data_IF_707562533646
#
_entry.id   IF_707562533646
#
_cell.length_a   1.000
_cell.length_b   1.000
_cell.length_c   1.000
_cell.angle_alpha   90.00
_cell.angle_beta   90.00
_cell.angle_gamma   90.00
#
_symmetry.space_group_name_H-M   'P 1'
#
loop_
_entity.id
_entity.type
_entity.pdbx_description
1 polymer ?
#
# COMPACT_ATOMS: atom_id res chain seq x y z
N UNK A 1 -17.59 -11.59 -8.09
CA UNK A 1 -17.51 -13.63 -8.07
C UNK A 1 -17.89 -13.43 -6.83
N UNK A 2 -18.40 -15.04 -6.66
CA UNK A 2 -19.12 -15.18 -5.20
C UNK A 2 -18.49 -15.40 -4.58
N UNK A 3 -18.58 -15.82 -2.95
CA UNK A 3 -17.62 -16.51 -2.33
C UNK A 3 -18.07 -17.73 -1.47
N UNK A 4 -17.01 -18.27 -1.54
CA UNK A 4 -16.95 -19.46 -0.78
C UNK A 4 -16.69 -20.12 0.27
N UNK A 5 -18.04 -21.06 0.55
CA UNK A 5 -18.04 -21.61 2.13
C UNK A 5 -16.70 -22.18 2.16
N UNK A 6 -16.17 -22.59 3.34
CA UNK A 6 -14.72 -23.16 3.95
C UNK A 6 -14.99 -24.28 3.63
N UNK A 7 -16.43 -25.15 4.53
CA UNK A 7 -16.33 -26.58 5.09
C UNK A 7 -16.87 -26.97 3.78
N UNK A 8 -17.73 -26.45 2.88
CA UNK A 8 -18.78 -27.19 2.06
C UNK A 8 -17.84 -26.98 0.59
N UNK A 9 -16.87 -25.89 0.36
CA UNK A 9 -16.57 -25.72 -0.85
C UNK A 9 -17.38 -25.30 -1.91
N UNK A 10 -18.54 -24.43 -1.34
CA UNK A 10 -19.53 -24.43 -2.30
C UNK A 10 -20.17 -23.09 -2.40
N UNK A 11 -20.34 -22.46 -2.80
CA UNK A 11 -20.88 -20.56 -3.34
C UNK A 11 -21.99 -20.19 -2.43
N UNK A 12 -21.59 -19.34 -1.24
CA UNK A 12 -22.51 -18.91 -0.29
C UNK A 12 -23.71 -17.81 -0.83
N UNK A 13 -23.47 -17.47 -2.20
CA UNK A 13 -24.50 -16.86 -3.03
C UNK A 13 -25.47 -17.76 -3.91
N UNK A 14 -26.81 -18.10 -3.29
CA UNK A 14 -27.50 -19.19 -3.88
C UNK A 14 -28.24 -18.58 -5.36
N UNK A 15 -28.35 -16.90 -5.45
CA UNK A 15 -29.01 -16.66 -6.70
C UNK A 15 -28.84 -14.90 -6.89
N UNK A 16 -28.89 -14.09 -7.84
CA UNK A 16 -27.96 -13.25 -8.12
C UNK A 16 -29.37 -11.74 -7.46
N UNK A 17 -30.50 -12.49 -7.82
CA UNK A 17 -31.44 -10.85 -7.42
C UNK A 17 -31.56 -11.20 -5.93
N UNK A 18 -31.46 -12.31 -4.71
CA UNK A 18 -31.92 -11.98 -4.02
C UNK A 18 -31.20 -13.01 -2.64
N UNK A 19 -29.49 -12.75 -2.63
CA UNK A 19 -28.61 -13.01 -2.23
C UNK A 19 -27.98 -11.47 -1.91
N UNK A 20 -27.68 -11.41 -0.50
CA UNK A 20 -27.04 -10.44 0.05
C UNK A 20 -25.49 -9.64 -0.83
N UNK A 21 -25.14 -8.37 -0.88
CA UNK A 21 -24.10 -8.02 -1.33
C UNK A 21 -22.77 -8.82 -0.52
N UNK A 22 -23.31 -9.07 0.43
CA UNK A 22 -22.20 -9.64 1.31
C UNK A 22 -21.65 -11.15 1.01
N UNK A 23 -22.44 -11.85 0.24
CA UNK A 23 -22.20 -13.16 -0.74
C UNK A 23 -20.91 -12.84 -1.80
N UNK A 24 -20.76 -11.14 -2.27
CA UNK A 24 -20.10 -11.47 -3.08
C UNK A 24 -18.58 -10.88 -2.69
N UNK A 25 -17.64 -10.62 -3.75
CA UNK A 25 -16.59 -9.72 -3.56
C UNK A 25 -15.97 -9.78 -4.89
N UNK A 26 -15.25 -8.86 -5.16
CA UNK A 26 -13.98 -8.50 -6.35
C UNK A 26 -13.14 -9.53 -6.29
N UNK A 27 -12.40 -10.28 -7.32
CA UNK A 27 -11.61 -11.29 -7.48
C UNK A 27 -10.21 -11.08 -7.82
N UNK A 28 -10.07 -9.62 -6.62
CA UNK A 28 -8.28 -8.77 -7.11
C UNK A 28 -8.33 -8.27 -8.23
N UNK A 29 -6.90 -7.70 -7.72
CA UNK A 29 -6.61 -6.64 -9.06
C UNK A 29 -6.06 -7.40 -10.45
N UNK A 30 -5.95 -8.35 -10.64
CA UNK A 30 -5.77 -9.37 -11.39
C UNK A 30 -6.80 -9.12 -12.95
N UNK A 31 -8.02 -9.15 -12.09
CA UNK A 31 -9.23 -9.07 -13.03
C UNK A 31 -9.24 -8.03 -14.51
N UNK A 32 -8.28 -7.25 -14.10
CA UNK A 32 -8.45 -6.04 -14.82
C UNK A 32 -8.08 -6.37 -16.19
N UNK A 33 -7.51 -7.83 -16.68
CA UNK A 33 -7.17 -7.55 -17.98
C UNK A 33 -8.45 -8.47 -18.73
N UNK A 34 -9.26 -9.30 -18.20
CA UNK A 34 -10.20 -9.55 -18.38
C UNK A 34 -11.38 -8.86 -18.50
N UNK A 35 -11.85 -8.03 -17.45
CA UNK A 35 -12.84 -6.95 -17.16
C UNK A 35 -12.40 -5.80 -18.64
N UNK A 36 -11.00 -5.34 -18.62
CA UNK A 36 -11.11 -4.42 -19.79
C UNK A 36 -11.41 -4.74 -21.30
N UNK A 37 -10.75 -6.11 -21.47
CA UNK A 37 -11.21 -6.80 -22.75
C UNK A 37 -12.64 -6.72 -22.67
N UNK A 38 -13.19 -7.60 -21.63
CA UNK A 38 -14.63 -7.52 -21.69
C UNK A 38 -15.89 -6.73 -21.76
N UNK A 39 -15.23 -5.24 -21.25
CA UNK A 39 -16.15 -4.09 -21.56
C UNK A 39 -15.90 -3.32 -23.18
N UNK A 40 -15.11 -3.92 -24.11
CA UNK A 40 -15.18 -3.31 -25.34
C UNK A 40 -14.02 -2.03 -25.27
N UNK A 41 -13.71 -1.41 -24.07
CA UNK A 41 -12.93 -0.37 -23.81
C UNK A 41 -11.01 -0.50 -24.40
N UNK A 42 -10.36 -1.47 -24.43
CA UNK A 42 -9.61 -2.21 -24.97
C UNK A 42 -9.15 -1.83 -26.49
N UNK A 43 -10.55 -2.55 -26.80
CA UNK A 43 -10.38 -2.27 -28.42
C UNK A 43 -10.41 -1.07 -28.72
N UNK A 44 -11.39 -0.19 -28.50
CA UNK A 44 -11.76 1.41 -28.67
C UNK A 44 -10.18 1.99 -28.17
N UNK A 45 -9.43 1.46 -27.43
CA UNK A 45 -8.23 2.43 -27.31
C UNK A 45 -7.21 2.56 -27.99
N UNK A 46 -7.48 0.85 -28.53
CA UNK A 46 -6.35 0.80 -29.56
C UNK A 46 -6.40 1.28 -30.75
N UNK A 47 -8.47 0.96 -31.45
CA UNK A 47 -8.58 1.96 -32.43
C UNK A 47 -8.42 3.15 -32.56
N UNK A 48 -8.37 4.41 -31.23
CA UNK A 48 -7.97 5.73 -31.21
C UNK A 48 -6.07 5.26 -31.29
N UNK A 49 -5.35 4.64 -31.40
CA UNK A 49 -3.92 4.67 -31.76
C UNK A 49 -3.44 4.81 -30.08
N UNK A 50 -3.69 4.16 -29.09
CA UNK A 50 -3.24 4.11 -27.79
C UNK A 50 -2.81 2.96 -28.01
N UNK A 51 -1.70 2.88 -27.48
CA UNK A 51 -0.41 1.36 -27.98
C UNK A 51 -0.14 1.00 -26.27
N UNK A 52 -0.42 2.23 -24.71
CA UNK A 52 0.14 2.02 -24.30
C UNK A 52 -0.64 2.17 -22.59
N UNK A 53 -0.70 1.35 -21.68
CA UNK A 53 -1.71 1.74 -19.98
C UNK A 53 -0.31 2.04 -19.07
N UNK A 54 -0.88 3.09 -18.45
CA UNK A 54 -0.35 2.76 -17.46
C UNK A 54 -1.24 2.66 -15.94
N UNK A 55 -1.07 1.50 -15.16
CA UNK A 55 -1.86 0.97 -14.12
C UNK A 55 -1.72 1.82 -12.83
N UNK A 56 -1.72 2.18 -11.86
CA UNK A 56 -1.42 2.82 -10.44
C UNK A 56 -2.89 2.40 -9.42
N UNK A 57 -2.36 2.48 -8.25
CA UNK A 57 -3.27 2.95 -7.22
C UNK A 57 -3.68 3.76 -6.81
N UNK A 58 -4.77 4.13 -6.92
CA UNK A 58 -5.38 5.68 -6.69
C UNK A 58 -4.59 6.05 -5.26
N UNK A 59 -4.64 4.98 -4.19
CA UNK A 59 -3.78 5.81 -2.70
C UNK A 59 -2.46 5.75 -2.92
N UNK A 60 -2.03 5.33 -3.52
CA UNK A 60 -0.19 5.80 -4.33
C UNK A 60 -0.16 7.39 -5.31
N UNK A 61 -0.10 8.32 -4.37
CA UNK A 61 -0.15 9.80 -4.08
C UNK A 61 1.14 9.66 -5.30
N UNK A 62 2.51 8.72 -5.15
CA UNK A 62 3.26 9.05 -6.31
C UNK A 62 3.40 8.41 -7.46
N UNK A 63 2.40 8.21 -7.86
CA UNK A 63 2.32 7.36 -9.40
C UNK A 63 1.73 8.54 -10.31
N UNK A 64 2.35 9.31 -10.84
CA UNK A 64 2.12 9.83 -11.41
C UNK A 64 2.88 9.23 -13.20
N UNK A 65 2.47 10.31 -14.40
CA UNK A 65 2.89 9.63 -15.67
C UNK A 65 4.41 10.20 -15.88
N UNK A 66 5.74 9.32 -15.57
CA UNK A 66 6.73 9.81 -15.89
C UNK A 66 7.23 9.58 -17.56
N UNK A 67 7.64 10.31 -18.09
CA UNK A 67 8.19 11.04 -19.61
C UNK A 67 9.41 10.12 -20.10
N UNK A 68 9.89 10.24 -19.07
CA UNK A 68 11.40 9.48 -19.17
C UNK A 68 11.11 7.80 -19.04
N UNK A 69 10.16 7.31 -18.29
CA UNK A 69 10.02 5.94 -18.48
C UNK A 69 8.91 6.03 -19.92
N UNK A 70 8.01 6.13 -20.09
CA UNK A 70 7.23 6.26 -21.58
C UNK A 70 8.61 6.66 -22.50
N UNK A 71 9.21 7.41 -22.53
CA UNK A 71 10.39 7.90 -23.79
C UNK A 71 11.38 6.30 -23.74
N UNK A 72 11.24 5.96 -22.50
CA UNK A 72 12.15 4.47 -22.87
C UNK A 72 11.47 3.19 -23.33
N UNK A 73 10.13 3.00 -23.38
CA UNK A 73 9.26 2.29 -23.72
C UNK A 73 9.19 2.58 -25.18
N UNK A 74 8.86 3.75 -25.95
CA UNK A 74 8.53 3.70 -27.23
C UNK A 74 10.12 4.01 -27.52
N UNK A 75 11.04 4.63 -27.03
CA UNK A 75 12.38 4.72 -28.26
C UNK A 75 13.65 3.49 -28.01
N UNK A 76 13.10 2.88 -27.91
CA UNK A 76 14.45 1.54 -27.11
C UNK A 76 13.77 0.20 -28.69
N UNK A 77 14.55 -0.21 -29.07
CA UNK A 77 15.00 -1.42 -30.27
C UNK A 77 14.12 -2.66 -29.63
N UNK A 78 14.50 -2.92 -28.73
CA UNK A 78 13.28 -3.92 -27.82
C UNK A 78 11.93 -3.24 -27.60
N UNK A 79 10.72 -4.17 -28.28
CA UNK A 79 9.26 -3.55 -27.63
C UNK A 79 9.73 -4.29 -26.64
N UNK A 80 8.92 -3.54 -25.22
CA UNK A 80 8.61 -4.24 -23.96
C UNK A 80 6.88 -3.75 -23.60
N UNK A 81 6.34 -5.25 -23.65
CA UNK A 81 5.21 -5.41 -23.40
C UNK A 81 4.55 -5.15 -22.16
N UNK A 82 5.33 -5.27 -21.13
CA UNK A 82 5.21 -4.84 -20.02
C UNK A 82 6.46 -4.74 -18.95
N UNK A 83 6.11 -3.48 -18.24
CA UNK A 83 7.22 -2.91 -17.59
C UNK A 83 7.20 -2.72 -15.94
N UNK A 84 6.94 -3.39 -14.93
CA UNK A 84 7.35 -3.16 -13.90
C UNK A 84 8.02 -1.94 -12.94
N UNK A 85 7.42 -0.78 -12.38
CA UNK A 85 8.14 0.15 -11.98
C UNK A 85 8.40 -0.71 -10.35
N UNK A 86 9.87 -1.16 -9.54
CA UNK A 86 10.06 -1.40 -8.63
C UNK A 86 10.87 -0.60 -7.62
N UNK A 87 10.79 -1.00 -6.37
CA UNK A 87 11.60 0.29 -5.50
C UNK A 87 12.38 -0.28 -4.75
N UNK A 88 13.05 -0.04 -3.88
CA UNK A 88 14.40 -0.24 -3.00
C UNK A 88 13.20 -0.59 -1.62
N UNK A 89 13.65 -1.93 -1.24
CA UNK A 89 12.81 -2.68 -0.04
C UNK A 89 13.41 -1.85 1.50
N UNK A 90 12.50 -0.85 2.18
CA UNK A 90 12.86 -0.34 3.38
C UNK A 90 12.81 -1.37 4.62
N UNK A 91 12.96 -0.83 5.73
CA UNK A 91 12.75 -1.58 6.84
C UNK A 91 11.40 -1.25 7.10
N UNK A 92 10.67 -0.36 7.04
CA UNK A 92 8.71 -0.63 6.50
C UNK A 92 8.19 -1.16 6.12
N UNK A 93 9.06 -1.99 4.57
CA UNK A 93 8.44 -2.45 3.60
C UNK A 93 8.60 -4.40 3.91
N UNK A 94 9.20 -5.10 5.03
CA UNK A 94 9.79 -6.13 5.38
C UNK A 94 8.95 -6.58 6.75
N UNK A 95 8.02 -5.55 7.04
CA UNK A 95 7.51 -5.97 8.29
C UNK A 95 8.03 -5.57 9.78
N UNK A 96 7.01 -4.82 10.49
CA UNK A 96 7.31 -4.26 11.61
C UNK A 96 8.54 -5.50 12.58
N UNK A 97 9.48 -4.80 12.76
CA UNK A 97 10.10 -5.20 13.90
C UNK A 97 9.73 -4.82 15.24
N UNK A 98 9.03 -5.84 16.15
CA UNK A 98 8.65 -5.16 17.56
C UNK A 98 10.26 -5.03 17.77
N UNK A 99 9.90 -4.04 18.62
CA UNK A 99 11.13 -3.30 19.05
C UNK A 99 10.89 -3.72 20.57
N UNK A 100 12.06 -5.25 20.58
CA UNK A 100 12.20 -5.51 21.95
C UNK A 100 13.15 -4.24 22.68
N UNK A 101 11.94 -3.34 23.04
CA UNK A 101 12.23 -2.32 24.39
C UNK A 101 11.59 -2.34 25.22
N UNK A 102 11.70 -3.11 26.52
CA UNK A 102 11.08 -3.43 27.88
C UNK A 102 9.79 -4.70 27.56
N UNK A 103 9.94 -5.62 28.56
CA UNK A 103 9.27 -6.54 28.92
C UNK A 103 7.70 -6.24 29.14
N UNK A 104 6.99 -5.08 28.98
CA UNK A 104 5.83 -5.02 29.54
C UNK A 104 4.79 -4.93 28.35
N UNK A 105 4.99 -4.89 26.94
CA UNK A 105 4.04 -4.56 26.03
C UNK A 105 4.19 -5.99 24.70
N UNK A 106 3.44 -6.77 24.86
CA UNK A 106 3.10 -8.24 24.08
C UNK A 106 2.00 -7.30 23.24
N UNK A 107 1.65 -6.57 23.19
CA UNK A 107 0.07 -5.88 22.16
C UNK A 107 0.56 -6.44 20.65
N UNK A 108 -0.27 -7.42 20.82
CA UNK A 108 -0.51 -8.65 19.04
C UNK A 108 -1.04 -7.89 18.22
N UNK A 109 -0.01 -7.22 17.30
CA UNK A 109 -0.57 -6.44 15.94
C UNK A 109 -0.54 -7.31 14.89
N UNK A 110 -1.75 -8.28 14.83
CA UNK A 110 -1.67 -8.31 14.04
C UNK A 110 -1.72 -7.75 12.44
N UNK A 111 -0.69 -7.41 11.71
CA UNK A 111 -0.53 -7.07 10.63
C UNK A 111 -1.53 -7.66 9.65
N UNK A 112 -2.01 -6.80 9.02
CA UNK A 112 -2.36 -7.91 7.86
C UNK A 112 -1.61 -8.24 6.94
N UNK A 113 -1.74 -9.87 6.27
CA UNK A 113 -1.02 -10.05 5.52
C UNK A 113 -0.46 -9.44 4.34
N UNK A 114 -1.05 -8.19 3.87
CA UNK A 114 -1.71 -7.32 2.84
C UNK A 114 -0.15 -6.17 3.01
N UNK A 115 0.48 -6.35 4.14
CA UNK A 115 1.92 -5.48 3.97
C UNK A 115 2.76 -5.77 3.55
N UNK A 116 3.21 -6.95 3.41
CA UNK A 116 4.29 -7.96 2.68
C UNK A 116 3.99 -7.61 1.33
N UNK A 117 4.38 -6.83 0.50
CA UNK A 117 4.03 -6.98 -1.17
C UNK A 117 5.30 -7.87 -1.72
N UNK A 118 5.18 -8.55 -2.89
CA UNK A 118 6.05 -9.17 -3.55
C UNK A 118 7.41 -8.27 -4.21
N UNK A 119 8.45 -9.45 -4.59
CA UNK A 119 9.27 -9.09 -5.13
C UNK A 119 9.66 -9.77 -7.06
N UNK A 120 10.27 -8.96 -7.46
CA UNK A 120 10.38 -9.72 -9.27
C UNK A 120 11.63 -10.60 -8.44
N UNK A 121 11.31 -12.05 -9.80
CA UNK A 121 12.36 -12.96 -9.35
C UNK A 121 12.39 -13.38 -11.06
N UNK A 122 13.44 -13.95 -11.26
CA UNK A 122 13.68 -14.61 -12.59
C UNK A 122 13.39 -16.47 -12.06
N UNK A 123 12.30 -17.19 -12.73
CA UNK A 123 12.08 -18.58 -12.34
C UNK A 123 11.87 -18.98 -14.18
N UNK A 124 12.32 -19.89 -14.47
CA UNK A 124 13.08 -20.88 -15.48
C UNK A 124 13.25 -20.15 -17.10
N UNK A 125 13.67 -18.71 -16.82
CA UNK A 125 14.47 -18.15 -17.76
C UNK A 125 13.37 -16.55 -17.96
N UNK A 126 12.03 -16.78 -16.89
CA UNK A 126 10.74 -15.68 -17.16
C UNK A 126 11.27 -15.11 -15.91
N UNK A 127 10.57 -13.49 -15.79
CA UNK A 127 10.31 -13.00 -14.92
C UNK A 127 9.37 -13.14 -14.07
N UNK A 128 9.42 -13.11 -12.93
CA UNK A 128 7.92 -13.68 -12.39
C UNK A 128 7.59 -12.65 -11.12
N UNK A 129 6.48 -11.97 -10.32
CA UNK A 129 6.24 -11.39 -9.30
C UNK A 129 6.40 -12.74 -8.44
N UNK A 130 6.73 -13.16 -7.25
CA UNK A 130 6.88 -13.81 -6.11
C UNK A 130 6.29 -12.75 -4.99
N UNK A 131 5.17 -13.63 -4.48
CA UNK A 131 4.72 -13.27 -3.46
C UNK A 131 4.46 -13.93 -1.94
N UNK A 132 5.03 -13.26 -0.92
CA UNK A 132 5.24 -13.78 0.72
C UNK A 132 4.17 -15.27 0.50
N UNK A 133 2.63 -15.33 0.07
CA UNK A 133 1.79 -16.71 0.41
C UNK A 133 2.63 -18.01 -0.40
N UNK A 134 3.13 -17.66 -1.43
CA UNK A 134 3.77 -18.80 -2.70
C UNK A 134 5.00 -19.28 -2.00
N UNK A 135 5.36 -18.46 -0.96
CA UNK A 135 7.01 -18.96 -0.16
C UNK A 135 6.66 -20.42 0.86
N UNK A 136 7.64 -20.79 0.70
CA UNK A 136 7.27 -22.32 1.75
C UNK A 136 7.51 -21.55 3.43
N UNK A 137 7.02 -22.32 4.17
CA UNK A 137 7.10 -21.43 5.51
C UNK A 137 8.39 -21.28 6.13
N UNK A 138 9.48 -22.34 5.53
CA UNK A 138 10.69 -22.83 5.96
C UNK A 138 11.59 -21.69 5.28
N UNK A 139 10.95 -20.97 4.23
CA UNK A 139 12.23 -20.14 3.75
C UNK A 139 11.43 -18.60 4.02
N UNK A 140 10.31 -18.32 4.47
CA UNK A 140 9.86 -17.21 4.84
C UNK A 140 11.01 -16.04 5.26
N UNK A 141 11.70 -16.31 6.44
CA UNK A 141 12.85 -15.62 6.79
C UNK A 141 13.58 -14.56 5.87
N UNK A 142 14.08 -15.83 5.11
CA UNK A 142 15.09 -15.31 3.87
C UNK A 142 14.57 -14.77 2.89
N UNK A 143 13.22 -14.86 2.41
CA UNK A 143 11.92 -14.25 1.58
C UNK A 143 11.71 -12.60 1.82
N UNK A 144 11.89 -12.37 3.37
CA UNK A 144 11.69 -11.08 3.97
C UNK A 144 13.37 -10.20 4.14
N UNK A 145 14.44 -11.01 3.90
CA UNK A 145 15.97 -10.76 3.61
C UNK A 145 16.06 -9.38 2.98
N UNK A 146 16.14 -8.32 3.10
CA UNK A 146 16.74 -7.47 2.52
C UNK A 146 17.84 -7.19 1.36
N UNK A 147 18.83 -8.33 2.39
CA UNK A 147 19.79 -8.09 1.67
C UNK A 147 19.98 -9.71 0.18
N UNK A 148 19.09 -10.26 0.74
CA UNK A 148 18.56 -11.19 -0.66
C UNK A 148 17.62 -10.51 -1.71
N UNK A 149 16.83 -9.99 -0.77
CA UNK A 149 15.70 -9.44 -2.07
C UNK A 149 15.35 -8.18 -1.92
N UNK A 150 16.28 -6.97 -2.77
CA UNK A 150 16.55 -5.56 -2.22
C UNK A 150 14.92 -4.86 -2.69
N UNK A 151 14.75 -5.30 -3.81
CA UNK A 151 13.43 -4.32 -4.38
C UNK A 151 12.53 -5.37 -4.15
N UNK A 152 10.95 -4.58 -4.51
CA UNK A 152 9.83 -4.47 -4.08
C UNK A 152 8.77 -3.87 -5.19
N UNK A 153 7.49 -4.53 -5.47
CA UNK A 153 7.08 -4.14 -6.57
C UNK A 153 5.90 -2.61 -5.95
N UNK A 154 5.64 -1.49 -6.91
CA UNK A 154 5.39 -0.09 -6.43
C UNK A 154 3.81 -0.52 -7.00
N UNK A 155 3.24 -1.80 -7.58
CA UNK A 155 2.38 -1.79 -8.56
C UNK A 155 1.71 -0.96 -9.48
N UNK A 156 2.82 -0.17 -9.67
CA UNK A 156 2.77 1.11 -10.93
C UNK A 156 3.30 -0.06 -12.38
N UNK A 157 2.46 -0.33 -13.07
CA UNK A 157 2.78 -1.19 -14.36
C UNK A 157 2.74 -0.01 -15.55
N UNK A 158 3.61 -0.25 -16.71
CA UNK A 158 3.04 -0.24 -18.21
C UNK A 158 3.08 -1.35 -19.17
N UNK A 159 1.89 -1.54 -19.72
CA UNK A 159 1.47 -2.56 -20.31
C UNK A 159 0.82 -2.21 -21.66
N UNK A 160 1.44 -2.91 -22.61
CA UNK A 160 0.98 -2.54 -24.12
C UNK A 160 -0.23 -3.28 -23.91
N UNK A 161 -1.37 -2.61 -24.86
CA UNK A 161 -2.33 -2.68 -25.26
C UNK A 161 -2.32 -4.01 -26.27
N UNK A 162 -1.80 -4.18 -27.24
CA UNK A 162 -2.05 -4.85 -28.32
C UNK A 162 -1.62 -6.61 -28.08
N UNK A 163 -0.67 -6.43 -26.75
CA UNK A 163 -0.05 -7.50 -26.15
C UNK A 163 -1.12 -8.27 -25.23
N UNK A 164 -2.23 -7.18 -24.42
CA UNK A 164 -2.94 -7.99 -23.45
C UNK A 164 -4.44 -8.41 -24.67
N UNK A 165 -4.23 -7.78 -25.79
CA UNK A 165 -5.76 -8.41 -26.47
C UNK A 165 -4.58 -9.81 -26.94
N UNK A 166 -3.52 -9.69 -27.40
CA UNK A 166 -3.09 -11.49 -28.17
C UNK A 166 -3.29 -11.94 -26.75
N UNK A 167 -2.32 -11.95 -25.53
CA UNK A 167 -2.47 -13.19 -24.39
C UNK A 167 -4.17 -13.57 -24.68
N UNK A 168 -4.98 -12.28 -24.03
CA UNK A 168 -6.21 -12.42 -23.88
C UNK A 168 -7.25 -13.58 -25.37
N UNK A 169 -6.97 -13.24 -26.60
CA UNK A 169 -7.75 -14.04 -27.26
C UNK A 169 -6.51 -15.37 -27.85
N UNK A 170 -5.36 -15.44 -27.54
CA UNK A 170 -4.88 -16.85 -27.58
C UNK A 170 -4.62 -17.53 -26.50
N UNK A 171 -5.37 -16.94 -25.00
CA UNK A 171 -5.91 -17.88 -23.76
C UNK A 171 -4.51 -18.07 -22.98
N UNK A 172 -3.50 -17.53 -23.01
CA UNK A 172 -2.23 -17.60 -22.50
C UNK A 172 -1.96 -16.68 -21.21
N UNK A 173 -2.59 -16.27 -20.78
CA UNK A 173 -2.51 -15.09 -19.37
C UNK A 173 -2.75 -16.46 -18.05
N UNK A 174 -1.21 -15.93 -17.56
CA UNK A 174 -1.38 -17.62 -16.38
C UNK A 174 -0.75 -16.24 -15.24
N UNK A 175 -1.85 -16.08 -14.27
CA UNK A 175 -1.46 -15.49 -12.72
C UNK A 175 -1.61 -16.49 -11.74
N UNK A 176 -0.81 -16.41 -10.55
CA UNK A 176 -1.37 -17.37 -9.59
C UNK A 176 -2.59 -16.96 -8.70
N UNK A 177 -2.91 -18.15 -7.86
CA UNK A 177 -4.36 -17.86 -7.48
C UNK A 177 -3.95 -17.41 -6.13
N UNK A 178 -4.19 -16.34 -5.17
CA UNK A 178 -4.16 -16.18 -4.31
C UNK A 178 -5.13 -16.62 -3.63
N UNK A 179 -5.15 -17.71 -2.24
CA UNK A 179 -6.24 -17.72 -1.54
C UNK A 179 -6.61 -16.97 -0.03
N UNK A 180 -7.69 -16.52 -0.20
CA UNK A 180 -7.87 -15.09 1.11
C UNK A 180 -8.92 -16.25 2.06
N UNK A 181 -8.43 -16.27 3.47
CA UNK A 181 -9.42 -17.20 4.11
C UNK A 181 -10.13 -15.83 4.83
N UNK A 182 -11.16 -15.46 5.07
CA UNK A 182 -11.73 -14.45 6.03
C UNK A 182 -13.00 -15.38 7.01
N UNK A 183 -13.47 -14.26 7.73
CA UNK A 183 -14.75 -14.38 8.55
C UNK A 183 -15.43 -13.52 7.60
N UNK A 184 -16.98 -14.11 7.92
CA UNK A 184 -17.68 -13.00 7.87
C UNK A 184 -18.64 -12.79 9.24
N UNK A 185 -19.04 -11.21 9.40
CA UNK A 185 -20.12 -11.08 10.85
C UNK A 185 -20.85 -11.88 10.96
N UNK A 186 -21.13 -12.87 10.52
CA UNK A 186 -22.54 -13.75 11.16
C UNK A 186 -21.63 -15.09 11.60
N UNK A 187 -20.15 -15.02 11.41
CA UNK A 187 -19.46 -16.47 11.78
C UNK A 187 -19.08 -17.02 10.73
N UNK A 188 -19.23 -16.95 9.50
CA UNK A 188 -19.32 -18.14 8.82
C UNK A 188 -17.71 -17.94 8.53
N UNK A 189 -17.11 -18.95 7.87
CA UNK A 189 -15.94 -18.88 7.48
C UNK A 189 -16.09 -19.24 6.32
N UNK A 190 -15.41 -18.06 5.37
CA UNK A 190 -15.31 -17.90 3.84
C UNK A 190 -13.63 -18.45 2.81
N UNK A 191 -13.90 -18.96 1.99
CA UNK A 191 -12.90 -18.43 0.70
C UNK A 191 -13.16 -17.26 -0.02
N UNK A 192 -12.26 -16.95 -0.30
CA UNK A 192 -11.81 -15.47 -1.68
C UNK A 192 -10.66 -16.17 -2.60
N UNK A 193 -10.80 -16.09 -3.71
CA UNK A 193 -9.90 -16.69 -4.55
C UNK A 193 -9.61 -15.20 -5.58
N UNK A 194 -8.51 -14.80 -5.70
CA UNK A 194 -8.22 -13.87 -6.18
C UNK A 194 -7.43 -13.31 -7.09
N UNK A 195 -6.93 -12.39 -8.07
CA UNK A 195 -5.36 -12.75 -8.71
C UNK A 195 -4.41 -11.48 -8.13
N UNK A 196 -3.07 -11.42 -8.88
CA UNK A 196 -3.00 -10.20 -8.59
C UNK A 196 -2.30 -9.23 -10.26
N UNK A 197 -2.75 -8.17 -10.49
CA UNK A 197 -2.40 -7.79 -12.10
C UNK A 197 -1.21 -7.60 -11.96
N UNK A 198 0.28 -7.84 -11.23
CA UNK A 198 1.46 -7.87 -11.55
C UNK A 198 1.72 -9.29 -11.91
N UNK A 199 1.31 -10.29 -10.90
CA UNK A 199 1.40 -11.53 -11.61
C UNK A 199 1.77 -12.52 -12.98
N UNK A 200 0.61 -11.26 -13.74
CA UNK A 200 0.57 -11.18 -15.01
C UNK A 200 2.29 -11.33 -16.13
N UNK A 201 3.34 -10.68 -14.93
CA UNK A 201 4.17 -10.46 -16.03
C UNK A 201 4.71 -11.60 -16.92
N UNK A 202 4.45 -12.69 -16.42
CA UNK A 202 5.10 -13.73 -17.12
C UNK A 202 4.52 -13.70 -18.17
N UNK A 203 3.58 -13.70 -18.66
CA UNK A 203 2.79 -14.11 -19.73
C UNK A 203 3.13 -12.96 -21.05
N UNK A 204 3.92 -11.69 -20.34
CA UNK A 204 4.13 -10.99 -21.32
C UNK A 204 5.82 -11.18 -22.08
N UNK A 205 5.71 -10.94 -23.17
CA UNK A 205 6.98 -10.64 -23.83
C UNK A 205 7.99 -9.23 -23.52
N UNK A 206 9.21 -9.80 -23.64
CA UNK A 206 10.14 -8.26 -23.31
C UNK A 206 9.86 -7.67 -22.03
N UNK A 207 8.96 -8.35 -20.95
CA UNK A 207 9.00 -7.75 -19.88
C UNK A 207 9.84 -7.40 -18.68
N UNK A 208 10.02 -6.37 -17.87
CA UNK A 208 10.87 -5.99 -17.52
C UNK A 208 10.74 -5.18 -16.00
N UNK A 209 11.72 -5.47 -14.80
CA UNK A 209 11.33 -4.35 -14.08
C UNK A 209 12.45 -3.03 -14.33
N UNK A 210 12.04 -1.55 -13.63
CA UNK A 210 12.54 -0.58 -13.63
C UNK A 210 12.96 -0.43 -12.18
N UNK A 211 13.69 -0.01 -11.23
CA UNK A 211 13.94 0.68 -10.70
C UNK A 211 13.88 2.65 -10.05
N UNK A 212 12.91 2.75 -9.59
CA UNK A 212 12.33 4.15 -9.50
C UNK A 212 12.88 4.57 -7.89
N UNK A 213 13.15 5.96 -7.87
CA UNK A 213 12.53 6.60 -6.38
C UNK A 213 11.51 5.91 -6.06
N UNK A 214 11.55 6.34 -4.59
CA UNK A 214 10.12 5.84 -3.98
C UNK A 214 9.64 6.80 -3.97
N UNK A 215 10.03 8.54 -4.25
CA UNK A 215 9.19 9.36 -4.31
C UNK A 215 7.84 9.04 -5.71
N UNK A 216 8.05 7.66 -6.37
CA UNK A 216 7.00 7.53 -6.74
C UNK A 216 5.93 6.14 -6.09
N UNK A 217 6.25 5.96 -5.09
CA UNK A 217 5.73 4.92 -4.44
C UNK A 217 5.48 5.85 -2.76
N UNK A 218 4.27 6.64 -2.59
CA UNK A 218 3.94 7.10 -1.56
C UNK A 218 2.42 6.34 -1.08
N UNK A 219 1.79 5.44 -1.26
CA UNK A 219 0.68 4.71 -0.53
C UNK A 219 0.14 5.39 0.32
N UNK A 220 -1.09 6.10 0.62
CA UNK A 220 -1.41 6.31 1.47
C UNK A 220 -3.15 4.97 2.03
N UNK A 221 -2.41 4.23 2.91
CA UNK A 221 -2.98 3.15 3.71
C UNK A 221 -3.60 3.42 4.72
N UNK A 222 -3.13 4.44 6.00
CA UNK A 222 -3.47 4.29 7.27
C UNK A 222 -3.64 6.17 7.70
N UNK A 223 -3.91 6.28 9.02
CA UNK A 223 -4.39 7.77 9.31
C UNK A 223 -3.12 8.16 9.85
N UNK A 224 -1.66 7.58 10.33
CA UNK A 224 -0.34 7.56 9.76
C UNK A 224 0.14 8.07 8.71
N UNK A 225 -0.35 7.71 7.61
CA UNK A 225 0.32 7.89 6.22
C UNK A 225 -0.50 9.31 5.79
N UNK A 226 -1.70 9.51 6.01
CA UNK A 226 -2.64 10.39 6.24
C UNK A 226 -1.91 12.00 6.77
N UNK A 227 -1.57 11.81 7.84
CA UNK A 227 -0.28 12.85 8.70
C UNK A 227 0.37 13.40 7.82
N UNK A 228 1.09 12.26 7.14
CA UNK A 228 1.99 12.25 6.56
C UNK A 228 2.01 13.75 5.94
N UNK A 229 1.02 13.02 4.78
CA UNK A 229 0.82 14.06 3.77
C UNK A 229 -0.13 15.35 3.56
N UNK A 230 -0.75 15.07 4.35
CA UNK A 230 -1.67 16.60 4.94
C UNK A 230 -0.20 17.71 6.10
N UNK A 231 0.74 17.23 6.09
CA UNK A 231 1.62 18.03 6.98
C UNK A 231 2.41 18.95 5.98
N UNK A 232 2.72 20.01 6.48
CA UNK A 232 3.81 20.89 5.72
C UNK A 232 5.29 20.29 5.24
N UNK A 233 5.24 19.04 5.87
CA UNK A 233 6.22 17.55 4.64
C UNK A 233 6.30 17.62 3.27
N UNK A 234 4.91 17.55 2.87
CA UNK A 234 4.35 18.13 1.21
C UNK A 234 4.00 19.16 0.96
N UNK A 235 4.38 19.33 -0.31
CA UNK A 235 3.51 20.98 -1.22
C UNK A 235 3.18 20.39 -2.36
N UNK A 236 1.37 20.29 -2.47
CA UNK A 236 0.97 20.47 -3.26
C UNK A 236 0.56 21.03 -4.42
N UNK A 237 1.48 20.47 -5.95
CA UNK A 237 1.00 21.74 -7.30
C UNK A 237 0.98 20.57 -8.04
N UNK A 238 -0.39 21.34 -8.60
CA UNK A 238 -1.00 21.22 -9.85
C UNK A 238 -1.56 19.32 -9.58
N UNK A 239 -1.69 19.21 -8.09
CA UNK A 239 -2.31 17.38 -8.02
C UNK A 239 -1.37 17.01 -7.64
N UNK A 240 -0.30 17.29 -8.12
CA UNK A 240 0.98 16.47 -7.54
C UNK A 240 1.52 16.50 -5.74
N UNK A 241 1.66 15.97 -5.17
CA UNK A 241 2.63 16.09 -3.69
C UNK A 241 4.00 15.91 -4.03
N UNK A 242 4.99 17.22 -3.64
CA UNK A 242 6.27 17.10 -3.90
C UNK A 242 6.72 16.99 -2.77
N UNK A 243 8.19 16.22 -1.80
CA UNK A 243 8.32 16.34 -0.64
C UNK A 243 8.98 18.02 -0.12
N UNK A 244 8.81 18.91 0.59
CA UNK A 244 8.71 20.19 1.01
C UNK A 244 10.43 20.55 0.77
N UNK A 245 11.09 21.20 -0.62
CA UNK A 245 12.67 21.55 -0.40
C UNK A 245 12.99 22.23 1.06
N UNK A 246 12.36 22.73 1.85
CA UNK A 246 13.08 23.08 2.90
C UNK A 246 12.94 21.87 4.24
N UNK A 247 12.89 20.43 3.72
CA UNK A 247 13.70 19.52 4.40
C UNK A 247 14.80 19.31 4.18
N UNK A 248 15.40 18.98 5.35
CA UNK A 248 17.15 18.78 5.41
C UNK A 248 17.17 17.55 5.03
N UNK A 249 16.49 16.32 5.34
CA UNK A 249 16.82 14.95 4.82
C UNK A 249 15.53 14.35 3.74
N UNK A 250 16.00 13.45 2.60
CA UNK A 250 15.07 13.12 1.61
C UNK A 250 14.49 12.31 2.65
N UNK A 251 14.60 11.27 3.73
CA UNK A 251 13.92 10.00 3.96
C UNK A 251 12.27 10.85 4.49
N UNK A 252 11.41 9.95 4.67
CA UNK A 252 10.45 10.00 4.64
C UNK A 252 10.14 9.66 6.32
N UNK A 253 9.18 10.71 7.10
CA UNK A 253 9.25 10.49 8.96
C UNK A 253 8.62 8.94 8.91
N UNK A 254 8.89 8.22 10.20
CA UNK A 254 8.06 7.08 10.60
C UNK A 254 7.34 7.70 11.56
N UNK A 255 5.79 7.57 11.23
CA UNK A 255 4.42 7.60 12.15
C UNK A 255 4.05 6.64 12.03
N UNK A 256 3.52 6.45 13.61
CA UNK A 256 2.95 5.31 14.08
C UNK A 256 1.98 6.07 15.18
N UNK A 257 0.58 5.83 14.41
CA UNK A 257 -0.73 6.58 15.23
C UNK A 257 -1.37 5.52 16.31
N UNK A 258 -2.07 5.63 16.94
CA UNK A 258 -2.81 4.20 18.10
C UNK A 258 -3.71 3.93 17.39
N UNK A 259 -4.42 3.43 17.43
CA UNK A 259 -5.92 2.42 16.98
C UNK A 259 -6.78 3.71 17.45
N UNK A 260 -6.95 4.46 18.55
CA UNK A 260 -7.53 5.73 18.76
C UNK A 260 -7.84 6.68 17.39
N UNK A 261 -6.93 6.42 16.46
CA UNK A 261 -6.76 7.01 15.06
C UNK A 261 -7.36 6.74 14.05
N UNK A 262 -7.37 5.36 14.12
CA UNK A 262 -7.55 4.55 12.94
C UNK A 262 -9.06 5.19 12.05
N UNK A 263 -10.15 5.42 12.26
CA UNK A 263 -10.87 5.76 11.74
C UNK A 263 -10.71 7.39 11.17
N UNK A 264 -11.12 8.24 10.26
CA UNK A 264 -10.58 9.38 9.18
C UNK A 264 -11.36 10.50 10.40
N UNK A 265 -12.81 9.65 10.79
CA UNK A 265 -13.47 11.05 11.73
C UNK A 265 -12.20 11.40 12.58
N UNK A 266 -12.10 9.80 13.23
CA UNK A 266 -11.77 10.29 15.11
C UNK A 266 -10.14 11.03 14.82
N UNK A 267 -9.41 10.36 14.18
CA UNK A 267 -8.24 11.57 13.57
C UNK A 267 -8.42 12.62 13.48
N UNK A 268 -9.49 13.33 12.47
CA UNK A 268 -9.45 14.73 12.05
C UNK A 268 -9.96 15.54 13.48
N UNK A 269 -10.73 14.65 14.64
CA UNK A 269 -11.38 15.49 15.74
C UNK A 269 -10.50 15.30 16.86
N UNK A 270 -9.00 14.95 16.93
CA UNK A 270 -8.00 15.15 18.15
C UNK A 270 -7.20 15.67 17.18
N UNK A 271 -6.87 16.29 15.56
CA UNK A 271 -6.27 17.22 15.48
C UNK A 271 -7.03 18.81 15.36
N UNK A 272 -6.65 19.55 15.87
CA UNK A 272 -7.24 20.92 15.94
C UNK A 272 -6.47 21.36 14.75
N UNK A 273 -5.24 20.93 14.34
CA UNK A 273 -4.56 21.80 13.19
C UNK A 273 -3.68 20.71 12.63
N UNK A 274 -3.25 20.13 11.77
CA UNK A 274 -2.32 19.35 11.75
C UNK A 274 -0.93 20.11 11.47
N UNK A 275 0.03 19.41 12.45
CA UNK A 275 1.18 19.74 13.30
C UNK A 275 2.29 19.50 12.00
N UNK A 276 3.71 20.69 12.61
CA UNK A 276 4.68 21.05 11.94
C UNK A 276 5.69 19.90 11.90
N UNK A 277 5.95 19.08 10.75
CA UNK A 277 6.67 17.70 10.73
C UNK A 277 7.53 18.04 9.73
N UNK A 278 7.97 19.32 9.36
CA UNK A 278 9.55 19.12 8.72
C UNK A 278 10.59 18.55 9.07
N UNK A 279 10.59 19.32 10.28
CA UNK A 279 12.11 18.32 10.51
C UNK A 279 11.78 16.99 12.16
N UNK A 280 10.86 16.52 11.43
CA UNK A 280 10.41 15.07 12.08
C UNK A 280 11.36 13.98 11.25
N UNK A 281 11.84 13.00 12.29
CA UNK A 281 12.12 12.06 12.28
C UNK A 281 11.28 10.76 12.78
N UNK A 282 10.80 10.53 13.66
CA UNK A 282 10.10 9.97 13.76
C UNK A 282 8.89 10.57 15.03
N UNK A 283 7.72 9.80 14.82
CA UNK A 283 6.31 9.60 16.15
C UNK A 283 6.01 8.46 16.19
N UNK A 284 5.34 8.35 17.31
CA UNK A 284 4.68 7.12 18.15
C UNK A 284 3.65 8.01 18.96
N UNK A 285 2.31 7.60 18.58
CA UNK A 285 1.29 8.01 19.64
C UNK A 285 0.97 7.04 19.87
N UNK A 286 0.18 6.65 21.45
CA UNK A 286 -0.80 5.75 22.31
C UNK A 286 -1.33 6.27 22.90
N UNK A 287 -2.54 5.32 23.09
CA UNK A 287 -3.44 5.86 24.05
C UNK A 287 -4.85 7.63 23.18
N UNK A 288 -5.18 7.87 24.45
CA UNK A 288 -6.20 8.79 24.04
C UNK A 288 -5.59 9.99 24.42
N UNK A 289 -4.71 10.95 23.07
CA UNK A 289 -4.29 11.78 22.60
C UNK A 289 -5.06 13.02 22.15
N UNK A 290 -5.01 14.20 22.17
CA UNK A 290 -4.81 15.45 21.52
C UNK A 290 -4.30 16.20 21.09
N UNK A 291 -4.47 17.02 19.79
CA UNK A 291 -3.42 17.89 19.63
C UNK A 291 -4.31 19.68 19.42
N UNK A 292 -4.06 20.38 19.86
CA UNK A 292 -3.96 21.79 19.36
C UNK A 292 -3.56 22.28 18.38
N UNK A 293 -3.97 24.00 18.63
CA UNK A 293 -3.41 24.02 16.88
C UNK A 293 -2.05 24.49 17.00
N UNK A 294 -1.53 24.46 15.83
CA UNK A 294 0.01 25.19 15.57
C UNK A 294 1.31 24.42 16.21
N UNK A 295 1.19 22.89 16.73
CA UNK A 295 1.95 21.98 17.64
C UNK A 295 3.19 21.71 16.73
N UNK A 296 4.04 21.89 16.75
CA UNK A 296 5.74 21.37 16.33
C UNK A 296 5.98 19.73 16.86
N UNK A 297 6.44 19.53 15.86
CA UNK A 297 7.30 17.50 15.73
C UNK A 297 8.65 17.90 15.33
N UNK A 298 9.27 17.62 16.53
CA UNK A 298 10.78 17.63 15.41
C UNK A 298 11.63 16.20 16.04
N UNK A 299 12.40 15.78 15.47
CA UNK A 299 13.54 14.55 15.25
C UNK A 299 12.54 13.59 16.31
N UNK A 300 12.83 12.72 17.33
CA UNK A 300 12.15 11.75 17.45
C UNK A 300 11.08 12.00 19.10
N UNK A 301 10.03 11.95 18.64
CA UNK A 301 8.65 12.10 19.79
C UNK A 301 7.70 10.73 19.53
N UNK A 302 7.62 10.50 21.19
CA UNK A 302 6.86 9.61 21.54
C UNK A 302 6.31 9.97 22.80
N UNK A 303 4.47 9.96 22.53
CA UNK A 303 3.50 10.76 23.31
C UNK A 303 2.87 8.73 23.97
N UNK A 304 2.58 8.71 24.95
CA UNK A 304 1.66 7.73 25.60
C UNK A 304 1.01 8.12 26.61
N UNK A 305 -0.63 7.83 26.28
CA UNK A 305 -1.43 7.80 27.46
C UNK A 305 -1.68 6.51 27.56
N UNK A 306 -1.52 6.56 28.82
CA UNK A 306 -1.65 4.80 29.26
C UNK A 306 -3.30 4.59 29.45
N UNK A 307 -3.49 3.47 29.62
CA UNK A 307 -6.11 2.89 29.60
C UNK A 307 -6.10 3.91 30.50
N UNK A 308 -6.94 4.32 30.59
CA UNK A 308 -8.19 5.49 31.13
C UNK A 308 -7.19 6.65 31.39
N UNK A 309 -6.00 7.03 30.97
CA UNK A 309 -5.57 8.42 30.53
C UNK A 309 -5.65 9.07 29.58
N UNK A 310 -5.88 10.45 29.44
CA UNK A 310 -6.19 11.24 28.50
C UNK A 310 -5.04 12.52 28.39
N UNK A 311 -3.65 12.49 26.93
CA UNK A 311 -3.26 13.91 26.90
C UNK A 311 -3.46 14.37 26.27
N UNK A 312 -3.85 15.94 26.48
CA UNK A 312 -3.91 16.83 25.52
C UNK A 312 -2.83 17.84 25.36
N UNK A 313 -2.33 17.70 24.28
CA UNK A 313 -1.18 18.42 23.75
C UNK A 313 -1.62 20.17 23.18
N UNK A 314 -1.02 21.09 24.07
CA UNK A 314 -1.42 22.44 24.33
C UNK A 314 -1.06 22.92 22.30
N UNK A 315 -1.78 24.08 22.64
CA UNK A 315 -1.00 24.61 21.42
C UNK A 315 -0.59 25.52 21.29
N UNK A 316 0.60 25.61 20.45
CA UNK A 316 1.87 26.19 20.27
C UNK A 316 2.96 25.14 20.42
N UNK A 317 2.40 24.06 21.11
CA UNK A 317 3.25 22.91 22.15
C UNK A 317 4.79 22.98 21.05
N UNK A 318 6.01 22.89 21.21
CA UNK A 318 7.34 22.08 20.40
C UNK A 318 7.72 21.03 21.05
N UNK A 319 7.19 20.19 20.63
CA UNK A 319 8.39 18.66 21.22
C UNK A 319 9.19 18.33 20.11
N UNK A 320 9.98 18.60 20.84
CA UNK A 320 11.46 17.72 20.08
C UNK A 320 12.67 17.07 20.92
N UNK A 321 12.72 15.67 20.47
CA UNK A 321 13.23 14.29 21.36
C UNK A 321 12.82 14.22 22.36
N UNK A 322 11.46 14.35 22.40
CA UNK A 322 10.43 14.28 23.71
C UNK A 322 9.81 12.76 24.00
N UNK A 323 9.93 12.21 25.29
CA UNK A 323 8.97 11.12 25.23
C UNK A 323 7.66 11.95 26.27
N UNK A 324 6.06 11.92 25.68
CA UNK A 324 5.56 12.93 26.59
C UNK A 324 4.84 11.48 27.59
N UNK A 325 4.53 11.30 28.57
CA UNK A 325 3.36 10.63 29.23
C UNK A 325 2.88 10.56 30.39
N UNK A 326 1.65 10.26 30.89
CA UNK A 326 1.05 10.65 31.95
C UNK A 326 -0.30 10.73 31.30
N UNK A 327 -1.21 11.91 32.49
CA UNK A 327 -3.07 12.34 32.32
C UNK A 327 -2.88 13.94 32.18
N UNK A 328 -2.96 14.89 31.34
CA UNK A 328 -3.45 15.72 31.30
C UNK A 328 -4.77 16.30 30.55
N UNK A 329 -5.42 16.68 31.14
CA UNK A 329 -6.71 17.33 30.14
C UNK A 329 -6.79 18.83 30.21
N UNK A 330 -6.80 19.64 29.30
CA UNK A 330 -7.00 21.01 28.95
C UNK A 330 -8.40 21.23 28.85
N UNK A 331 -9.19 22.10 29.60
CA UNK A 331 -10.61 22.62 29.99
C UNK A 331 -10.55 23.98 29.39
N UNK A 332 -11.57 24.02 28.29
CA UNK A 332 -11.82 25.39 28.04
C UNK A 332 -12.53 26.40 29.09
N UNK A 333 -11.70 27.79 29.41
CA UNK A 333 -11.67 28.44 30.70
C UNK A 333 -13.19 29.04 30.52
#
# INVERSE_FOLDING_TARGET
YPRIDRETLLPIAKNIAGSDNSCWYPPGHGDIYQSFYQSGLLDVFIEQGKEYMFISNIDNLGATVDLNILNYLINNQTKHEFIMEVTDKTRADVKVRTITCFQIFKVLFFVSNDEQGGTLIEYNGKLRLLEIAQVPKEHVDEFKSISKFRIFNTNNLWINLAAIKRILEEETLEMEIIVNHKTMDNGLNIIQLETASGAAIQSFEGAQGINVPRRRFLPVKTTSDLLLVMSNLFTLNRGNLVMNAQRSFPSVPLVKLAPSFSKVKDFLSRFQSIPNCLELDSLTVSGDVTFGQGVTLRGTVIIIANHGERIDIPAGAILENKIVSGNLRILEH
#
